data_IF_470425318800
#
_entry.id   IF_470425318800
#
_cell.length_a   1.000
_cell.length_b   1.000
_cell.length_c   1.000
_cell.angle_alpha   90.00
_cell.angle_beta   90.00
_cell.angle_gamma   90.00
#
_symmetry.space_group_name_H-M   'P 1'
#
loop_
_entity.id
_entity.type
_entity.pdbx_description
1 polymer ?
#
# COMPACT_ATOMS: atom_id res chain seq x y z
N UNK A 1 -49.53 -16.82 -23.49
CA UNK A 1 -47.88 -17.72 -22.52
C UNK A 1 -49.04 -18.90 -21.78
N UNK A 2 -48.63 -19.71 -21.76
CA UNK A 2 -49.08 -21.14 -20.47
C UNK A 2 -48.88 -21.19 -19.24
N UNK A 3 -49.97 -21.92 -18.36
CA UNK A 3 -49.38 -21.27 -17.42
C UNK A 3 -48.00 -21.84 -16.81
N UNK A 4 -48.09 -23.25 -17.88
CA UNK A 4 -46.36 -24.23 -17.70
C UNK A 4 -45.43 -23.66 -17.55
N UNK A 5 -45.58 -22.17 -18.86
CA UNK A 5 -44.60 -21.91 -19.53
C UNK A 5 -44.16 -20.86 -18.30
N UNK A 6 -45.60 -19.82 -18.06
CA UNK A 6 -44.94 -19.36 -16.86
C UNK A 6 -44.21 -19.63 -15.29
N UNK A 7 -45.00 -20.56 -14.90
CA UNK A 7 -43.93 -21.36 -13.47
C UNK A 7 -42.59 -21.93 -14.17
N UNK A 8 -42.47 -22.19 -15.01
CA UNK A 8 -40.82 -22.71 -15.94
C UNK A 8 -40.20 -20.95 -15.71
N UNK A 9 -40.78 -20.30 -16.61
CA UNK A 9 -40.18 -18.75 -16.41
C UNK A 9 -39.63 -18.57 -15.06
N UNK A 10 -40.40 -17.89 -13.85
CA UNK A 10 -40.09 -17.80 -12.68
C UNK A 10 -39.68 -18.90 -11.50
N UNK A 11 -39.39 -19.95 -12.24
CA UNK A 11 -38.74 -21.06 -11.37
C UNK A 11 -37.44 -20.50 -11.58
N UNK A 12 -36.93 -20.53 -12.77
CA UNK A 12 -35.41 -19.88 -13.90
C UNK A 12 -34.94 -18.82 -13.32
N UNK A 13 -35.87 -17.74 -13.14
CA UNK A 13 -35.89 -16.76 -12.16
C UNK A 13 -35.63 -16.59 -10.69
N UNK A 14 -36.12 -17.35 -10.10
CA UNK A 14 -35.87 -17.30 -8.64
C UNK A 14 -34.85 -18.34 -8.55
N UNK A 15 -34.75 -19.35 -9.33
CA UNK A 15 -32.78 -19.81 -9.22
C UNK A 15 -32.16 -19.56 -9.47
N UNK A 16 -31.64 -18.51 -10.71
CA UNK A 16 -30.46 -17.72 -10.80
C UNK A 16 -30.85 -16.49 -9.72
N UNK A 17 -32.00 -15.85 -9.36
CA UNK A 17 -31.78 -15.09 -7.73
C UNK A 17 -30.95 -15.67 -6.68
N UNK A 18 -31.36 -16.86 -6.54
CA UNK A 18 -30.76 -17.82 -5.00
C UNK A 18 -28.98 -17.98 -5.62
N UNK A 19 -29.22 -18.70 -6.75
CA UNK A 19 -27.59 -19.16 -6.98
C UNK A 19 -27.01 -17.19 -7.14
N UNK A 20 -27.26 -16.15 -7.36
CA UNK A 20 -26.73 -14.83 -7.50
C UNK A 20 -26.48 -14.76 -6.05
N UNK A 21 -27.51 -14.72 -5.04
CA UNK A 21 -27.38 -14.98 -3.92
C UNK A 21 -26.42 -15.27 -3.30
N UNK A 22 -26.40 -16.19 -3.40
CA UNK A 22 -25.21 -17.57 -2.69
C UNK A 22 -23.66 -17.19 -3.29
N UNK A 23 -24.12 -16.61 -4.94
CA UNK A 23 -22.55 -16.19 -4.99
C UNK A 23 -22.00 -15.32 -4.37
N UNK A 24 -23.12 -13.98 -4.01
CA UNK A 24 -22.77 -12.79 -3.56
C UNK A 24 -21.95 -13.44 -2.16
N UNK A 25 -22.68 -14.17 -1.25
CA UNK A 25 -22.17 -15.01 0.01
C UNK A 25 -20.57 -15.24 0.14
N UNK A 26 -20.48 -16.13 -1.03
CA UNK A 26 -19.46 -17.03 -0.95
C UNK A 26 -18.31 -16.28 -1.59
N UNK A 27 -18.94 -14.83 -2.68
CA UNK A 27 -17.45 -14.05 -3.12
C UNK A 27 -16.69 -13.44 -2.32
N UNK A 28 -16.69 -12.73 -0.75
CA UNK A 28 -15.48 -12.23 0.02
C UNK A 28 -14.76 -14.01 0.40
N UNK A 29 -15.04 -14.94 0.74
CA UNK A 29 -14.26 -16.04 1.08
C UNK A 29 -13.19 -16.14 -0.07
N UNK A 30 -13.48 -16.07 -1.12
CA UNK A 30 -12.68 -16.44 -2.80
C UNK A 30 -11.16 -15.25 -2.70
N UNK A 31 -11.50 -14.40 -1.83
CA UNK A 31 -10.36 -13.55 -1.65
C UNK A 31 -9.61 -13.82 -0.48
N UNK A 32 -10.39 -14.49 0.60
CA UNK A 32 -9.55 -15.11 1.64
C UNK A 32 -8.88 -16.21 1.01
N UNK A 33 -8.99 -17.01 0.18
CA UNK A 33 -8.83 -18.51 -0.17
C UNK A 33 -7.45 -18.48 -0.67
N UNK A 34 -8.07 -17.16 -1.85
CA UNK A 34 -6.73 -16.79 -2.77
C UNK A 34 -5.32 -16.55 -2.26
N UNK A 35 -5.75 -15.37 -1.12
CA UNK A 35 -4.55 -15.02 -0.80
C UNK A 35 -3.77 -15.92 0.44
N UNK A 36 -4.59 -16.61 1.20
CA UNK A 36 -4.43 -17.79 2.00
C UNK A 36 -3.07 -19.14 1.27
N UNK A 37 -4.00 -18.95 -0.42
CA UNK A 37 -3.52 -20.51 -1.26
C UNK A 37 -1.71 -19.63 -1.36
N UNK A 38 -1.66 -17.92 -1.94
CA UNK A 38 -0.51 -17.40 -2.34
C UNK A 38 0.62 -17.66 -1.17
N UNK A 39 0.28 -17.23 0.31
CA UNK A 39 0.56 -16.76 0.50
C UNK A 39 1.48 -18.35 1.50
N UNK A 40 0.54 -19.69 1.33
CA UNK A 40 0.84 -20.88 1.74
C UNK A 40 1.76 -21.19 0.66
N UNK A 41 2.06 -21.35 -0.60
CA UNK A 41 2.82 -21.57 -1.39
C UNK A 41 4.23 -20.88 -1.10
N UNK A 42 4.29 -19.49 -1.20
CA UNK A 42 5.57 -18.72 -1.11
C UNK A 42 5.94 -19.40 0.52
N UNK A 43 5.21 -19.38 1.37
CA UNK A 43 5.68 -20.10 2.79
C UNK A 43 6.29 -21.80 2.66
N UNK A 44 6.09 -22.10 1.85
CA UNK A 44 6.24 -23.86 1.72
C UNK A 44 7.51 -23.91 2.04
N UNK A 45 8.29 -23.30 1.15
CA UNK A 45 9.92 -23.68 1.12
C UNK A 45 10.40 -23.64 2.37
N UNK A 46 9.99 -22.39 3.42
CA UNK A 46 10.48 -22.26 4.41
C UNK A 46 10.02 -23.35 5.64
N UNK A 47 8.41 -23.34 5.72
CA UNK A 47 7.44 -24.27 6.37
C UNK A 47 8.64 -25.62 6.16
N UNK A 48 8.55 -26.08 4.83
CA UNK A 48 9.31 -27.50 4.92
C UNK A 48 10.70 -27.50 5.30
N UNK A 49 11.56 -26.63 5.58
CA UNK A 49 12.79 -26.31 6.38
C UNK A 49 13.17 -26.23 7.68
N UNK A 50 11.57 -26.16 8.41
CA UNK A 50 10.99 -26.08 9.70
C UNK A 50 10.58 -27.84 9.86
N UNK A 51 9.84 -28.39 9.03
CA UNK A 51 9.59 -29.44 9.21
C UNK A 51 10.87 -30.65 9.03
N UNK A 52 11.79 -30.59 8.62
CA UNK A 52 12.95 -31.30 8.56
C UNK A 52 13.47 -31.20 10.09
N UNK A 53 13.69 -30.40 10.75
CA UNK A 53 14.15 -29.90 12.03
C UNK A 53 13.25 -30.63 13.38
N UNK A 54 11.66 -30.07 13.71
CA UNK A 54 10.86 -30.04 13.88
C UNK A 54 9.56 -31.33 13.59
N UNK A 55 9.59 -32.35 13.96
CA UNK A 55 8.21 -33.48 13.73
C UNK A 55 6.83 -33.36 13.97
N UNK A 56 7.14 -31.80 14.20
CA UNK A 56 5.12 -31.73 14.54
C UNK A 56 4.81 -30.59 13.22
N UNK A 57 3.97 -31.10 12.37
CA UNK A 57 3.24 -30.27 11.68
C UNK A 57 2.59 -28.77 11.61
N UNK A 58 1.42 -28.97 13.13
CA UNK A 58 0.69 -28.38 13.65
C UNK A 58 2.11 -26.73 14.51
N UNK A 59 2.79 -27.48 14.78
CA UNK A 59 3.72 -26.67 15.63
C UNK A 59 4.63 -25.52 14.20
N UNK A 60 5.04 -26.43 13.35
CA UNK A 60 5.75 -25.99 11.87
C UNK A 60 4.91 -24.98 11.14
N UNK A 61 3.42 -24.50 11.21
CA UNK A 61 2.83 -24.23 10.61
C UNK A 61 2.42 -23.21 11.29
N UNK A 62 2.24 -22.83 12.57
CA UNK A 62 2.13 -21.78 13.44
C UNK A 62 3.25 -21.23 13.82
N UNK A 63 4.51 -21.43 13.84
CA UNK A 63 5.95 -20.80 13.55
C UNK A 63 6.24 -19.74 12.49
N UNK A 64 5.77 -20.84 11.35
CA UNK A 64 5.76 -19.83 9.78
C UNK A 64 4.51 -18.90 9.80
N UNK A 65 3.49 -19.44 10.10
CA UNK A 65 2.11 -17.99 10.22
C UNK A 65 2.75 -16.95 11.26
N UNK A 66 3.30 -17.00 12.71
CA UNK A 66 3.99 -15.74 13.14
C UNK A 66 5.31 -15.63 12.58
N UNK A 67 5.90 -15.81 11.93
CA UNK A 67 7.08 -15.34 11.33
C UNK A 67 6.73 -14.48 10.17
N UNK A 68 6.06 -14.72 9.10
CA UNK A 68 5.43 -14.02 8.05
C UNK A 68 4.31 -12.85 8.94
N UNK A 69 3.48 -13.05 10.11
CA UNK A 69 2.86 -11.65 10.68
C UNK A 69 3.53 -10.95 11.03
N UNK A 70 5.17 -11.85 11.70
CA UNK A 70 5.70 -10.27 12.24
C UNK A 70 6.38 -9.45 11.29
N UNK A 71 7.08 -10.45 9.90
CA UNK A 71 7.61 -9.31 8.86
C UNK A 71 6.92 -8.52 8.10
N UNK A 72 5.07 -8.42 8.34
CA UNK A 72 4.09 -7.82 7.24
C UNK A 72 4.01 -6.72 8.76
N UNK A 73 3.45 -7.03 9.68
CA UNK A 73 3.01 -6.52 10.92
C UNK A 73 4.00 -4.69 11.22
N UNK A 74 5.45 -5.23 11.48
CA UNK A 74 6.10 -4.75 12.06
C UNK A 74 6.61 -3.46 11.46
N UNK A 75 6.84 -3.52 9.79
CA UNK A 75 6.59 -2.29 8.40
C UNK A 75 5.45 -1.65 9.11
N UNK A 76 4.14 -2.27 9.19
CA UNK A 76 3.20 -1.46 8.88
C UNK A 76 2.50 -0.45 10.27
N UNK A 77 3.24 -1.06 12.00
CA UNK A 77 3.16 -0.39 12.84
C UNK A 77 4.14 0.96 12.68
N UNK A 78 5.42 0.22 11.98
CA UNK A 78 6.61 1.14 11.94
C UNK A 78 6.01 2.55 10.71
N UNK A 79 4.96 2.56 9.98
CA UNK A 79 4.44 3.52 9.08
C UNK A 79 3.61 4.16 9.97
N UNK A 80 2.79 3.61 10.76
CA UNK A 80 1.43 4.41 11.23
C UNK A 80 2.15 4.80 12.20
N UNK A 81 2.82 4.62 13.12
CA UNK A 81 3.94 5.03 14.11
C UNK A 81 4.37 6.67 13.95
N UNK A 82 5.46 6.75 12.71
CA UNK A 82 6.19 7.09 12.46
C UNK A 82 5.17 8.21 11.20
N UNK A 83 4.93 7.86 10.04
CA UNK A 83 4.34 8.49 9.31
C UNK A 83 2.93 9.52 9.58
N UNK A 84 2.50 8.74 10.60
CA UNK A 84 1.27 10.10 11.25
C UNK A 84 2.16 11.04 12.02
N UNK A 85 3.29 10.83 12.89
CA UNK A 85 3.92 11.77 13.50
C UNK A 85 4.04 12.89 12.57
N UNK A 86 4.79 12.26 11.32
CA UNK A 86 5.87 12.90 10.30
C UNK A 86 4.46 14.07 9.90
N UNK A 87 3.53 13.68 9.89
CA UNK A 87 2.00 14.42 8.93
C UNK A 87 1.78 15.29 10.03
N UNK A 88 1.45 15.09 10.91
CA UNK A 88 0.74 15.32 12.15
C UNK A 88 2.19 17.20 12.46
N UNK A 89 3.40 16.70 12.34
CA UNK A 89 4.12 17.86 12.38
C UNK A 89 3.76 18.37 11.53
N UNK A 90 4.23 18.40 10.25
CA UNK A 90 4.08 18.80 9.04
C UNK A 90 2.96 20.11 9.34
N UNK A 91 1.42 19.43 9.20
CA UNK A 91 0.43 19.97 9.51
C UNK A 91 0.13 20.96 10.17
N UNK A 92 1.32 20.75 11.60
CA UNK A 92 1.33 21.67 12.81
C UNK A 92 2.62 22.76 12.23
N UNK A 93 3.23 22.26 11.61
CA UNK A 93 4.12 23.35 11.13
C UNK A 93 3.33 24.56 10.01
N UNK A 94 2.88 23.97 9.21
CA UNK A 94 2.11 24.62 8.11
C UNK A 94 0.54 25.46 9.01
N UNK A 95 0.18 25.29 10.09
CA UNK A 95 -0.69 26.10 10.48
C UNK A 95 -0.35 27.10 11.25
N UNK A 96 1.35 26.83 12.19
CA UNK A 96 2.35 27.49 12.99
C UNK A 96 2.42 28.42 11.66
N UNK A 97 3.18 27.95 10.56
CA UNK A 97 3.56 28.92 9.45
C UNK A 97 2.73 29.65 8.70
N UNK A 98 1.63 29.02 8.57
CA UNK A 98 0.56 30.18 7.92
C UNK A 98 -0.42 30.87 9.04
N UNK A 99 0.20 31.21 10.54
CA UNK A 99 -0.17 32.28 11.46
C UNK A 99 0.96 32.65 11.74
N UNK A 100 2.17 32.52 11.17
CA UNK A 100 3.70 33.29 12.08
C UNK A 100 3.94 33.87 10.22
N UNK A 101 3.40 33.48 9.47
CA UNK A 101 3.44 34.55 8.10
C UNK A 101 2.30 35.55 7.93
N UNK A 102 2.64 36.37 8.81
CA UNK A 102 2.82 37.95 9.05
C UNK A 102 3.50 38.72 8.40
N UNK A 103 3.06 39.38 7.53
CA UNK A 103 4.14 39.98 6.43
C UNK A 103 4.79 41.60 6.98
N UNK A 104 5.91 40.85 7.45
CA UNK A 104 6.62 41.97 8.34
C UNK A 104 8.06 41.05 8.05
N UNK A 105 8.49 40.91 6.93
CA UNK A 105 10.13 40.70 6.16
C UNK A 105 10.61 41.24 5.66
N UNK A 106 10.02 41.71 4.74
CA UNK A 106 10.34 42.63 3.61
C UNK A 106 10.93 44.22 3.91
N UNK A 107 11.55 44.48 4.47
CA UNK A 107 12.22 46.14 5.08
C UNK A 107 13.80 45.79 5.36
N UNK A 108 14.52 44.52 5.73
CA UNK A 108 16.15 44.69 5.72
C UNK A 108 16.56 45.02 4.92
N UNK A 109 15.96 44.11 3.63
CA UNK A 109 16.76 44.29 2.01
C UNK A 109 17.12 45.17 1.27
N UNK A 110 15.50 46.66 1.89
CA UNK A 110 15.49 47.73 0.61
C UNK A 110 16.79 49.15 0.83
N UNK A 111 18.14 48.98 1.31
CA UNK A 111 19.23 49.80 1.59
C UNK A 111 20.17 49.77 0.78
N UNK A 112 19.71 48.60 -0.35
CA UNK A 112 21.45 48.09 -1.00
C UNK A 112 20.90 49.09 -2.13
N UNK A 113 21.22 49.89 -2.50
CA UNK A 113 20.73 51.10 -3.85
C UNK A 113 21.16 50.96 -5.16
N UNK A 114 21.84 49.98 -5.56
CA UNK A 114 21.86 49.43 -6.75
C UNK A 114 20.99 48.72 -7.87
N UNK A 115 19.87 47.69 -7.17
CA UNK A 115 19.04 46.27 -7.19
C UNK A 115 17.75 47.48 -7.04
N UNK A 116 17.12 48.82 -6.45
CA UNK A 116 15.77 49.30 -6.38
C UNK A 116 15.12 49.33 -8.00
N UNK A 117 16.10 49.44 -8.99
CA UNK A 117 15.39 49.48 -10.33
C UNK A 117 14.85 48.18 -11.09
N UNK A 118 15.93 46.93 -10.52
CA UNK A 118 15.46 45.80 -10.98
C UNK A 118 13.90 45.17 -10.38
N UNK A 119 13.62 45.52 -8.88
CA UNK A 119 12.85 44.97 -7.80
C UNK A 119 10.98 45.60 -8.24
N UNK A 120 11.59 46.36 -8.99
CA UNK A 120 10.47 47.35 -9.00
C UNK A 120 9.25 46.58 -10.76
N UNK A 121 10.15 46.10 -11.50
CA UNK A 121 9.83 45.22 -12.21
C UNK A 121 9.24 43.93 -12.38
N UNK A 122 9.97 43.80 -11.43
CA UNK A 122 9.33 41.89 -10.85
C UNK A 122 8.61 42.24 -10.21
N UNK A 123 8.04 42.92 -9.26
CA UNK A 123 6.90 43.53 -8.29
C UNK A 123 5.15 43.37 -8.97
N UNK A 124 5.55 44.19 -10.63
CA UNK A 124 4.13 43.89 -10.89
C UNK A 124 3.77 42.60 -11.43
N UNK A 125 4.91 41.66 -11.73
CA UNK A 125 4.93 40.21 -12.13
C UNK A 125 4.80 39.52 -11.27
N UNK A 126 5.08 39.48 -10.23
CA UNK A 126 4.89 38.32 -8.64
C UNK A 126 3.40 38.98 -7.95
N UNK A 127 3.29 40.18 -8.13
CA UNK A 127 1.90 40.38 -7.66
C UNK A 127 0.59 39.90 -8.79
N UNK A 128 0.72 39.64 -9.86
CA UNK A 128 -0.18 38.59 -10.50
C UNK A 128 -0.58 37.60 -10.19
N UNK A 129 0.66 37.28 -9.94
CA UNK A 129 0.50 35.32 -9.66
C UNK A 129 0.25 35.59 -8.35
N UNK A 130 -0.05 36.30 -7.01
CA UNK A 130 0.16 35.83 -6.07
C UNK A 130 -1.48 36.02 -4.86
N UNK A 131 -1.97 36.54 -5.72
CA UNK A 131 -3.47 36.95 -4.94
C UNK A 131 -4.21 36.10 -4.82
N UNK A 132 -4.41 34.97 -5.81
CA UNK A 132 -5.37 33.72 -5.92
C UNK A 132 -4.61 32.18 -6.05
N UNK A 133 -3.32 32.11 -5.93
CA UNK A 133 -2.52 31.16 -5.47
C UNK A 133 -2.31 30.63 -3.41
N UNK A 134 -2.31 31.69 -2.57
CA UNK A 134 -2.64 31.56 -1.69
C UNK A 134 -4.07 31.17 -0.91
N UNK A 135 -5.34 31.80 -1.51
CA UNK A 135 -6.40 31.37 -0.93
C UNK A 135 -6.64 30.08 -1.43
N UNK A 136 -6.68 29.77 -2.90
CA UNK A 136 -6.77 28.10 -3.07
C UNK A 136 -5.90 27.48 -2.44
N UNK A 137 -4.45 27.38 -2.49
CA UNK A 137 -3.76 26.44 -1.46
C UNK A 137 -4.34 26.62 -0.22
N UNK A 138 -4.33 27.65 0.86
CA UNK A 138 -5.32 27.60 1.92
C UNK A 138 -6.21 26.44 2.06
N UNK A 139 -7.33 27.04 1.13
CA UNK A 139 -8.86 25.77 1.04
C UNK A 139 -8.48 24.41 0.69
N UNK A 140 -7.25 24.19 -0.43
CA UNK A 140 -6.82 23.28 -0.66
C UNK A 140 -6.35 22.33 0.10
N UNK A 141 -5.37 23.01 0.95
CA UNK A 141 -4.88 22.13 2.37
C UNK A 141 -5.86 22.03 3.11
N UNK A 142 -6.82 22.91 3.86
CA UNK A 142 -7.77 22.84 4.67
C UNK A 142 -8.95 21.56 4.10
N UNK A 143 -9.02 21.50 3.04
CA UNK A 143 -9.26 20.04 2.14
C UNK A 143 -9.07 18.88 2.36
N UNK A 144 -7.51 19.17 1.94
CA UNK A 144 -6.84 18.08 1.97
C UNK A 144 -7.17 17.20 3.99
N UNK A 145 -6.64 18.70 4.69
CA UNK A 145 -6.32 17.89 6.00
C UNK A 145 -8.00 17.57 6.77
N UNK A 146 -9.49 17.78 6.16
CA UNK A 146 -10.42 16.86 6.15
C UNK A 146 -10.29 16.20 6.14
N UNK A 147 -10.11 15.72 4.93
CA UNK A 147 -9.82 14.41 4.14
C UNK A 147 -9.24 13.46 4.90
N UNK A 148 -7.68 14.09 5.36
CA UNK A 148 -6.67 13.24 6.17
C UNK A 148 -7.38 12.85 7.25
N UNK A 149 -7.75 13.46 7.95
CA UNK A 149 -8.89 13.40 9.30
C UNK A 149 -10.25 12.66 9.05
N UNK A 150 -10.67 12.94 8.07
CA UNK A 150 -11.90 12.10 7.94
C UNK A 150 -11.43 10.68 7.45
N UNK A 151 -10.71 10.57 6.50
CA UNK A 151 -10.03 9.38 6.83
C UNK A 151 -9.20 8.56 7.92
N UNK A 152 -8.54 9.19 8.57
CA UNK A 152 -8.27 8.97 9.84
C UNK A 152 -9.11 7.82 10.75
N UNK A 153 -10.35 8.11 10.86
CA UNK A 153 -11.31 7.90 11.57
C UNK A 153 -12.01 6.17 10.29
N UNK A 154 -12.15 6.96 9.38
CA UNK A 154 -12.16 5.75 8.38
C UNK A 154 -11.12 4.40 8.03
N UNK A 155 -10.01 4.89 8.20
CA UNK A 155 -8.89 3.99 8.22
C UNK A 155 -8.77 3.39 9.46
N UNK A 156 -9.12 4.03 10.57
CA UNK A 156 -9.55 3.43 12.48
C UNK A 156 -9.96 2.16 11.47
N UNK A 157 -11.55 2.49 11.40
CA UNK A 157 -12.73 1.32 10.86
C UNK A 157 -12.34 0.46 10.04
N UNK A 158 -11.64 0.61 8.80
CA UNK A 158 -10.95 -0.25 7.81
C UNK A 158 -9.71 -0.75 8.31
N UNK A 159 -8.75 -0.48 9.29
CA UNK A 159 -7.74 -1.48 10.29
C UNK A 159 -8.73 -2.37 10.80
N UNK A 160 -9.79 -1.90 11.83
CA UNK A 160 -10.46 -2.76 12.38
C UNK A 160 -10.90 -4.42 11.06
N UNK A 161 -11.56 -3.64 10.43
CA UNK A 161 -11.91 -5.15 9.84
C UNK A 161 -10.73 -5.95 9.21
N UNK A 162 -9.59 -4.71 8.67
CA UNK A 162 -8.31 -5.49 7.48
C UNK A 162 -7.66 -6.55 8.81
N UNK A 163 -7.83 -6.25 10.19
CA UNK A 163 -6.98 -6.87 10.88
C UNK A 163 -8.16 -8.53 11.44
N UNK A 164 -9.24 -8.56 10.82
CA UNK A 164 -10.16 -9.49 11.20
C UNK A 164 -9.50 -9.92 10.16
N UNK A 165 -10.10 -9.71 8.36
CA UNK A 165 -9.35 -10.24 7.89
C UNK A 165 -7.81 -10.76 7.48
N UNK A 166 -7.06 -10.40 7.97
CA UNK A 166 -5.49 -10.78 8.06
C UNK A 166 -5.51 -11.93 9.47
N UNK A 167 -6.40 -11.43 10.16
CA UNK A 167 -6.20 -12.92 10.99
C UNK A 167 -6.73 -14.27 10.13
N UNK A 168 -8.05 -14.06 9.59
CA UNK A 168 -8.71 -15.30 8.89
C UNK A 168 -8.04 -15.92 7.83
N UNK A 169 -6.96 -14.80 6.69
CA UNK A 169 -6.02 -15.18 5.68
C UNK A 169 -5.06 -15.88 6.66
N UNK A 170 -4.46 -15.82 7.95
CA UNK A 170 -3.55 -16.70 8.36
C UNK A 170 -4.03 -17.77 9.14
N UNK A 171 -5.16 -18.06 9.69
CA UNK A 171 -5.96 -19.08 10.06
C UNK A 171 -5.98 -20.17 9.03
N UNK A 172 -6.47 -19.45 7.32
CA UNK A 172 -6.57 -20.34 6.86
C UNK A 172 -5.07 -20.98 6.11
N UNK A 173 -4.24 -20.25 6.15
CA UNK A 173 -2.68 -20.10 6.10
C UNK A 173 -2.31 -21.15 6.43
N UNK A 174 -2.73 -21.17 7.77
CA UNK A 174 -2.13 -22.38 8.57
C UNK A 174 -3.00 -24.09 9.23
N UNK A 175 -4.20 -23.65 8.52
CA UNK A 175 -4.44 -25.47 8.26
C UNK A 175 -3.83 -25.34 6.20
N UNK A 176 -4.06 -24.47 5.24
CA UNK A 176 -3.60 -24.86 4.59
C UNK A 176 -2.04 -25.46 4.52
N UNK A 177 -1.04 -24.90 5.09
CA UNK A 177 0.33 -25.31 5.50
C UNK A 177 0.19 -26.77 6.42
N UNK A 178 -0.75 -26.89 7.38
CA UNK A 178 -0.61 -28.10 8.22
C UNK A 178 -1.59 -29.23 6.94
N UNK A 179 -2.11 -29.32 6.88
CA UNK A 179 -2.95 -30.43 5.81
C UNK A 179 -2.59 -30.60 4.80
N UNK A 180 -1.44 -29.39 3.90
CA UNK A 180 -1.41 -29.43 2.63
C UNK A 180 -1.05 -30.76 1.67
N UNK A 181 -0.85 -31.95 1.98
CA UNK A 181 -0.37 -32.78 1.48
C UNK A 181 -2.32 -33.15 0.82
N UNK A 182 -2.51 -33.58 1.84
CA UNK A 182 -4.30 -34.13 1.91
C UNK A 182 -5.03 -33.15 0.99
N UNK A 183 -4.74 -31.83 1.23
CA UNK A 183 -5.40 -30.58 0.23
C UNK A 183 -5.05 -30.87 -1.23
N UNK A 184 -4.09 -31.00 -1.41
CA UNK A 184 -2.97 -31.24 -3.24
C UNK A 184 -3.69 -32.74 -3.36
N UNK A 185 -3.76 -33.78 -2.97
CA UNK A 185 -4.89 -34.83 -3.04
C UNK A 185 -6.17 -34.86 -3.16
N UNK A 186 -6.69 -34.03 -2.27
CA UNK A 186 -7.83 -34.05 -2.76
C UNK A 186 -8.59 -32.94 -3.53
N UNK A 187 -7.57 -32.25 -4.49
CA UNK A 187 -7.82 -31.44 -5.56
C UNK A 187 -7.60 -32.29 -6.59
N UNK A 188 -6.26 -33.15 -6.59
CA UNK A 188 -6.41 -33.93 -8.04
C UNK A 188 -7.73 -35.15 -8.12
N UNK A 189 -8.12 -35.34 -7.28
CA UNK A 189 -9.55 -36.10 -7.23
C UNK A 189 -10.57 -35.03 -7.69
N UNK A 190 -10.49 -34.22 -7.70
CA UNK A 190 -11.65 -33.28 -8.62
C UNK A 190 -11.42 -32.51 -10.26
N UNK A 191 -10.21 -32.89 -9.97
CA UNK A 191 -9.45 -32.70 -11.80
C UNK A 191 -9.66 -33.59 -12.72
N UNK A 192 -10.57 -33.66 -13.59
CA UNK A 192 -10.68 -34.92 -14.79
C UNK A 192 -9.77 -35.03 -15.65
N UNK A 193 -8.52 -35.00 -14.86
CA UNK A 193 -7.41 -35.31 -15.73
C UNK A 193 -6.65 -36.60 -15.13
N UNK A 194 -5.77 -37.17 -15.94
CA UNK A 194 -4.60 -37.86 -15.54
C UNK A 194 -3.86 -37.66 -13.92
N UNK A 195 -3.45 -38.31 -13.58
CA UNK A 195 -2.56 -38.23 -12.25
C UNK A 195 -1.46 -36.73 -12.16
N UNK A 196 -0.45 -37.62 -13.53
CA UNK A 196 0.24 -37.15 -13.76
C UNK A 196 0.44 -35.63 -14.83
N UNK A 197 -0.62 -35.48 -15.64
CA UNK A 197 -1.07 -34.38 -16.22
C UNK A 197 -0.98 -33.49 -15.11
N UNK A 198 -2.03 -33.81 -13.76
CA UNK A 198 -3.04 -33.31 -12.77
C UNK A 198 -1.35 -32.38 -11.85
N UNK A 199 -1.20 -33.04 -11.70
CA UNK A 199 0.70 -33.06 -11.11
C UNK A 199 1.33 -32.23 -11.53
N UNK A 200 1.45 -31.94 -12.89
CA UNK A 200 2.19 -30.96 -13.38
C UNK A 200 1.98 -29.62 -13.74
N UNK A 201 0.56 -29.88 -13.83
CA UNK A 201 -0.18 -28.49 -13.80
C UNK A 201 -0.32 -27.56 -12.47
N UNK A 202 -0.55 -28.93 -11.04
CA UNK A 202 -0.18 -27.96 -9.76
C UNK A 202 1.37 -27.26 -10.09
N UNK A 203 2.31 -27.83 -10.01
CA UNK A 203 3.59 -27.65 -9.45
C UNK A 203 3.56 -26.53 -10.93
N UNK A 204 2.97 -26.20 -12.30
CA UNK A 204 3.29 -24.91 -12.72
C UNK A 204 3.09 -24.02 -12.76
N UNK A 205 1.48 -23.94 -12.02
CA UNK A 205 0.74 -23.01 -10.96
C UNK A 205 1.65 -22.45 -9.71
N UNK A 206 2.18 -23.61 -9.06
CA UNK A 206 2.93 -23.06 -7.80
C UNK A 206 4.38 -22.51 -8.13
N UNK A 207 5.00 -22.85 -9.50
CA UNK A 207 5.88 -22.32 -9.79
C UNK A 207 5.63 -20.96 -10.48
N UNK A 208 4.27 -20.27 -10.82
CA UNK A 208 4.54 -19.01 -11.33
C UNK A 208 3.94 -18.39 -10.56
N UNK A 209 2.81 -18.89 -9.19
CA UNK A 209 3.09 -18.25 -8.52
C UNK A 209 4.54 -17.57 -7.66
N UNK A 210 5.27 -18.80 -7.31
CA UNK A 210 6.78 -18.88 -6.49
C UNK A 210 7.57 -17.34 -7.51
N UNK A 211 7.54 -17.80 -9.08
CA UNK A 211 8.20 -16.81 -9.86
C UNK A 211 7.37 -15.18 -9.77
N UNK A 212 6.42 -15.25 -9.69
CA UNK A 212 5.69 -13.62 -9.45
C UNK A 212 6.06 -12.80 -8.12
N UNK A 213 5.88 -13.78 -7.22
CA UNK A 213 6.27 -13.23 -5.85
C UNK A 213 7.84 -12.85 -5.45
N UNK A 214 8.67 -13.58 -6.11
CA UNK A 214 10.40 -13.13 -6.29
C UNK A 214 10.72 -12.26 -6.85
N UNK A 215 9.92 -12.37 -7.97
CA UNK A 215 9.80 -10.95 -8.83
C UNK A 215 9.88 -9.91 -8.07
N UNK A 216 8.56 -9.77 -7.91
CA UNK A 216 7.97 -8.74 -6.88
C UNK A 216 9.05 -8.29 -5.52
N UNK A 217 9.36 -9.37 -4.99
CA UNK A 217 10.58 -8.90 -3.75
C UNK A 217 11.72 -8.41 -4.39
N UNK A 218 12.55 -9.11 -6.17
CA UNK A 218 13.31 -8.18 -6.40
C UNK A 218 13.16 -6.86 -6.73
N UNK A 219 11.80 -6.47 -7.41
CA UNK A 219 11.52 -5.13 -7.97
C UNK A 219 11.11 -4.11 -6.56
N UNK A 220 10.62 -4.80 -5.18
CA UNK A 220 10.44 -4.04 -3.93
C UNK A 220 12.24 -3.68 -3.87
N UNK A 221 12.69 -4.41 -3.37
CA UNK A 221 14.09 -4.26 -2.83
C UNK A 221 14.91 -2.76 -4.39
N UNK A 222 14.81 -3.38 -5.04
CA UNK A 222 15.02 -2.30 -6.13
C UNK A 222 14.65 -0.69 -5.71
N UNK A 223 13.30 -0.70 -6.19
CA UNK A 223 12.40 0.45 -5.74
C UNK A 223 12.53 1.10 -4.29
N UNK A 224 12.84 0.37 -3.32
CA UNK A 224 13.08 0.48 -1.97
C UNK A 224 14.84 1.22 -1.97
N UNK A 225 15.50 0.43 -2.62
CA UNK A 225 16.77 1.16 -2.55
C UNK A 225 16.80 2.24 -3.59
N UNK A 226 16.20 2.56 -5.00
CA UNK A 226 16.30 3.43 -5.64
C UNK A 226 15.73 4.62 -4.30
N UNK A 227 14.70 4.71 -3.46
CA UNK A 227 13.74 5.41 -3.11
C UNK A 227 14.78 5.71 -1.70
N UNK A 228 15.24 4.98 -1.27
CA UNK A 228 16.36 5.13 -0.12
C UNK A 228 17.74 5.99 -0.75
N UNK A 229 18.17 6.13 -2.00
CA UNK A 229 18.99 7.08 -2.71
C UNK A 229 18.38 8.32 -2.82
N UNK A 230 17.28 8.29 -3.56
CA UNK A 230 15.98 9.37 -3.37
C UNK A 230 16.56 10.53 -2.52
N UNK A 231 15.97 9.72 -0.96
CA UNK A 231 16.01 10.57 0.05
C UNK A 231 17.42 10.80 0.58
N UNK A 232 18.00 10.24 0.27
CA UNK A 232 19.55 10.58 0.83
C UNK A 232 20.38 11.39 -0.15
N UNK A 233 19.98 11.51 -1.22
CA UNK A 233 20.53 12.52 -2.19
C UNK A 233 20.31 13.97 -1.99
N UNK A 234 18.79 14.28 -1.72
CA UNK A 234 18.07 15.16 -1.45
C UNK A 234 18.13 15.45 0.12
N UNK A 235 19.46 14.96 0.84
CA UNK A 235 19.33 15.19 1.94
C UNK A 235 17.78 14.92 3.46
N UNK A 236 17.27 14.43 2.65
CA UNK A 236 16.29 14.15 3.61
C UNK A 236 16.61 12.87 5.34
N UNK A 237 16.27 13.18 6.23
CA UNK A 237 15.83 12.17 7.38
C UNK A 237 16.47 10.79 7.17
N UNK A 238 16.87 9.81 8.00
CA UNK A 238 16.90 8.04 8.03
C UNK A 238 16.38 7.79 5.88
N UNK A 239 17.47 7.87 4.97
CA UNK A 239 16.98 7.37 3.90
C UNK A 239 17.16 5.93 3.86
N UNK A 240 17.71 4.93 4.72
CA UNK A 240 17.69 3.65 5.14
C UNK A 240 16.26 3.27 5.51
N UNK A 241 16.31 4.05 6.48
CA UNK A 241 14.67 4.15 6.74
C UNK A 241 13.36 3.92 6.33
N UNK A 242 13.99 4.98 5.53
CA UNK A 242 12.52 5.09 4.00
C UNK A 242 12.56 4.35 3.06
N UNK A 243 13.28 4.09 2.84
CA UNK A 243 13.78 2.80 2.04
C UNK A 243 13.44 1.44 1.84
N UNK A 244 13.52 1.34 3.22
CA UNK A 244 13.23 -0.70 3.98
C UNK A 244 11.44 -0.47 4.02
N UNK A 245 11.18 0.96 4.19
CA UNK A 245 9.66 1.03 4.34
C UNK A 245 9.24 1.13 3.10
N UNK A 246 9.72 1.93 1.85
CA UNK A 246 9.21 1.48 0.65
C UNK A 246 9.39 0.63 -0.02
N UNK A 247 10.03 -0.42 0.49
CA UNK A 247 10.24 -1.90 -0.49
C UNK A 247 8.59 -2.34 0.20
N UNK A 248 8.49 -2.24 1.52
CA UNK A 248 7.56 -3.18 2.48
C UNK A 248 6.76 -2.68 1.49
N UNK A 249 6.00 -1.32 1.47
CA UNK A 249 4.62 -1.12 0.35
C UNK A 249 4.93 -1.18 -0.75
N UNK A 250 5.73 -1.49 -1.63
CA UNK A 250 6.48 -2.27 -2.86
C UNK A 250 5.46 -3.31 -3.16
N UNK A 251 5.32 -4.13 -1.90
CA UNK A 251 4.72 -5.68 -1.67
C UNK A 251 3.11 -5.85 -1.49
N UNK A 252 2.41 -4.33 -1.66
CA UNK A 252 1.31 -4.25 -1.46
C UNK A 252 0.94 -3.34 -3.03
N UNK A 253 -0.22 -4.71 -3.31
CA UNK A 253 -0.45 -4.25 -4.58
C UNK A 253 -1.92 -2.54 -4.32
N UNK A 254 -1.44 -1.75 -4.94
CA UNK A 254 -2.30 -0.69 -4.88
C UNK A 254 -1.68 0.22 -3.78
N UNK A 255 -1.30 0.19 -2.87
CA UNK A 255 -0.80 0.99 -1.93
C UNK A 255 1.11 1.58 -2.35
N UNK A 256 1.92 0.90 -3.02
CA UNK A 256 2.59 0.99 -3.13
C UNK A 256 3.37 1.78 -2.52
N UNK A 257 5.05 2.87 -3.23
CA UNK A 257 6.20 3.34 -3.11
C UNK A 257 5.08 4.79 -3.08
N UNK A 258 4.23 5.39 -3.72
CA UNK A 258 3.75 6.36 -3.39
C UNK A 258 3.21 7.03 -2.09
N UNK A 259 2.68 6.39 -1.23
CA UNK A 259 2.43 6.26 0.07
C UNK A 259 3.40 6.89 0.90
N UNK A 260 4.96 6.57 0.42
CA UNK A 260 5.94 7.16 1.57
C UNK A 260 6.39 8.26 0.83
N UNK A 261 6.54 8.39 -0.63
CA UNK A 261 7.25 9.66 -1.71
C UNK A 261 6.38 10.93 -1.37
N UNK A 262 4.72 10.65 -1.80
CA UNK A 262 3.88 11.55 -1.98
C UNK A 262 3.89 12.62 -0.56
N UNK A 263 3.80 12.06 0.51
CA UNK A 263 3.84 12.87 1.99
C UNK A 263 5.27 13.44 2.13
N UNK A 264 5.95 13.24 1.72
CA UNK A 264 7.00 13.40 1.78
C UNK A 264 7.91 14.53 0.48
N UNK A 265 7.46 14.44 -0.47
CA UNK A 265 7.50 15.33 -1.17
C UNK A 265 6.67 16.43 -0.85
N UNK A 266 5.32 16.52 -0.27
CA UNK A 266 4.09 17.34 0.33
C UNK A 266 5.27 17.87 0.95
N UNK A 267 5.62 17.70 2.50
CA UNK A 267 6.77 18.26 3.15
C UNK A 267 7.78 19.24 2.67
N UNK A 268 8.11 18.67 1.92
CA UNK A 268 9.35 19.35 1.07
C UNK A 268 8.87 21.14 0.64
N UNK A 269 7.99 20.70 -0.08
CA UNK A 269 7.19 22.04 -0.56
C UNK A 269 6.35 22.85 0.84
N UNK A 270 6.30 22.45 1.62
CA UNK A 270 5.68 23.02 3.01
C UNK A 270 6.74 23.85 3.88
N UNK A 271 7.66 23.25 3.31
CA UNK A 271 9.22 23.66 3.86
C UNK A 271 9.76 24.78 3.41
N UNK A 272 9.15 24.99 2.10
CA UNK A 272 10.00 26.35 0.89
C UNK A 272 10.69 25.82 -0.14
N UNK A 273 11.17 24.29 0.32
CA UNK A 273 12.36 23.94 -0.41
C UNK A 273 11.58 23.21 -1.85
N UNK A 274 11.23 24.06 -2.92
CA UNK A 274 10.47 23.40 -3.94
C UNK A 274 11.50 22.41 -5.15
N UNK A 275 12.63 22.92 -5.11
CA UNK A 275 13.58 22.29 -5.63
C UNK A 275 13.75 21.08 -5.39
N UNK A 276 13.79 20.47 -4.21
CA UNK A 276 14.02 18.73 -3.68
C UNK A 276 12.63 18.21 -3.91
N UNK A 277 11.58 18.83 -3.52
CA UNK A 277 10.37 18.70 -3.93
C UNK A 277 9.70 18.12 -5.63
N UNK A 278 10.48 18.96 -6.16
CA UNK A 278 10.19 18.61 -8.06
C UNK A 278 11.16 17.77 -7.90
N UNK A 279 12.31 17.54 -7.61
CA UNK A 279 13.21 16.41 -8.18
C UNK A 279 12.90 14.69 -7.45
N UNK A 280 12.16 15.09 -5.93
CA UNK A 280 11.50 13.53 -5.51
C UNK A 280 10.42 13.07 -6.28
N UNK A 281 9.57 14.55 -7.02
CA UNK A 281 8.45 13.68 -7.63
C UNK A 281 8.66 13.16 -8.70
N UNK A 282 9.34 13.77 -9.76
CA UNK A 282 9.94 13.59 -10.98
C UNK A 282 10.72 11.65 -10.78
N UNK A 283 11.39 11.58 -9.94
CA UNK A 283 12.00 10.76 -9.06
C UNK A 283 10.86 9.16 -8.77
N UNK A 284 9.94 9.87 -8.50
CA UNK A 284 8.75 9.00 -7.87
C UNK A 284 7.97 8.50 -8.76
N UNK A 285 7.83 9.41 -9.57
CA UNK A 285 6.91 9.19 -11.12
C UNK A 285 7.41 8.47 -12.34
N UNK A 286 8.98 9.05 -12.58
CA UNK A 286 9.68 8.22 -13.72
C UNK A 286 10.53 7.18 -12.95
N UNK A 287 11.20 7.21 -12.17
CA UNK A 287 12.36 6.22 -11.84
C UNK A 287 11.29 4.95 -10.81
N UNK A 288 10.63 5.20 -9.94
CA UNK A 288 10.10 4.40 -8.65
C UNK A 288 8.58 3.83 -9.84
N UNK A 289 7.75 4.64 -10.60
CA UNK A 289 6.65 4.55 -11.10
C UNK A 289 7.01 3.67 -12.51
N UNK A 290 8.13 3.40 -13.18
CA UNK A 290 8.18 2.28 -13.90
C UNK A 290 8.30 0.86 -13.59
#
# INVERSE_FOLDING_TARGET
MNLEQFRLIMFFIVLTAVLGICFLLIKPFFYILAWSTIITVIAYPFYKRLLKKINNPSLCSLLTCIVISIIFIIPLIFVFAYGIKEGIIAINYLHDSIKAFKLTTYTDLANIKPIKNIYILLDDYIKFFNIDFKSRLVERVEQLSSFFVGQSINIAKHTVGGSIQLAIIMLTTYFLLKDIRKLVDMVKTFIPLDDNHTTILINKVGETIYTTVYVTIIVAITQGTLGGLAFWFLGLPSPILWGIVMSVFCLIPLLGHPFVWVPAAIFLVLKGIYWKAIVLTLWGLFVLGL
#
